data_IF_545154024503
#
_entry.id   IF_545154024503
#
_cell.length_a   1.000
_cell.length_b   1.000
_cell.length_c   1.000
_cell.angle_alpha   90.00
_cell.angle_beta   90.00
_cell.angle_gamma   90.00
#
_symmetry.space_group_name_H-M   'P 1'
#
loop_
_entity.id
_entity.type
_entity.pdbx_description
1 polymer ?
#
# COMPACT_ATOMS: atom_id res chain seq x y z
N UNK A 1 7.12 -17.90 8.50
CA UNK A 1 7.07 -16.10 8.33
C UNK A 1 8.19 -15.38 7.54
N UNK A 2 7.41 -14.92 6.62
CA UNK A 2 8.25 -14.05 5.55
C UNK A 2 8.60 -13.04 6.01
N UNK A 3 9.92 -12.44 6.66
CA UNK A 3 10.54 -11.21 7.16
C UNK A 3 10.45 -10.22 5.78
N UNK A 4 10.10 -9.60 6.28
CA UNK A 4 10.76 -7.89 4.97
C UNK A 4 12.52 -7.93 5.68
N UNK A 5 12.76 -7.51 4.32
CA UNK A 5 14.43 -7.76 4.22
C UNK A 5 15.18 -6.68 5.35
N UNK A 6 16.00 -7.21 6.13
CA UNK A 6 16.59 -6.31 7.10
C UNK A 6 17.28 -4.55 6.99
N UNK A 7 17.14 -4.47 5.42
CA UNK A 7 17.15 -3.08 4.83
C UNK A 7 16.05 -2.51 4.70
N UNK A 8 14.59 -3.29 5.73
CA UNK A 8 13.44 -2.36 5.29
C UNK A 8 12.54 -2.65 6.61
N UNK A 9 12.97 -2.24 7.45
CA UNK A 9 11.99 -1.44 8.51
C UNK A 9 11.63 -0.27 8.63
N UNK A 10 10.36 -0.57 7.82
CA UNK A 10 8.98 0.79 8.44
C UNK A 10 8.99 1.17 9.46
N UNK A 11 9.37 2.45 10.26
CA UNK A 11 8.87 3.14 11.37
C UNK A 11 7.61 3.19 11.94
N UNK A 12 6.88 3.53 10.71
CA UNK A 12 5.67 3.54 10.89
C UNK A 12 4.42 3.23 9.49
N UNK A 13 3.35 2.39 9.33
CA UNK A 13 2.32 2.04 8.70
C UNK A 13 1.21 3.06 8.81
N UNK A 14 0.76 3.58 7.67
CA UNK A 14 -0.70 4.43 7.73
C UNK A 14 -1.51 3.61 6.89
N UNK A 15 -2.51 3.30 6.83
CA UNK A 15 -3.53 2.68 5.86
C UNK A 15 -4.81 3.35 6.02
N UNK A 16 -5.31 4.30 4.89
CA UNK A 16 -6.35 4.60 4.39
C UNK A 16 -7.48 3.60 3.75
N UNK A 17 -8.84 3.06 4.37
CA UNK A 17 -9.44 2.28 3.37
C UNK A 17 -10.26 2.91 2.77
N UNK A 18 -10.83 2.71 1.37
CA UNK A 18 -11.30 3.60 0.52
C UNK A 18 -12.83 2.82 0.59
N UNK A 19 -12.58 1.47 -0.34
CA UNK A 19 -14.00 0.87 -0.47
C UNK A 19 -13.06 -0.63 -0.13
N UNK A 20 -14.70 -1.45 0.65
CA UNK A 20 -13.97 -2.95 0.99
C UNK A 20 -14.39 -3.61 -0.62
N UNK A 21 -13.27 -4.52 -0.95
CA UNK A 21 -12.87 -5.45 -1.73
C UNK A 21 -13.80 -6.91 -1.47
N UNK A 22 -14.34 -7.53 -2.86
CA UNK A 22 -15.03 -8.54 -3.13
C UNK A 22 -14.53 -9.48 -3.26
N UNK A 23 -15.20 -10.94 -3.10
CA UNK A 23 -14.29 -12.02 -3.58
C UNK A 23 -14.59 -11.94 -4.59
N UNK A 24 -13.16 -12.41 -6.06
CA UNK A 24 -13.09 -12.09 -7.44
C UNK A 24 -12.65 -10.76 -7.93
N UNK A 25 -12.43 -9.76 -6.99
CA UNK A 25 -11.67 -8.39 -7.16
C UNK A 25 -10.29 -8.55 -7.46
N UNK A 26 -10.27 -7.89 -8.60
CA UNK A 26 -8.38 -8.29 -9.25
C UNK A 26 -8.32 -6.54 -8.35
N UNK A 27 -7.35 -7.00 -7.25
CA UNK A 27 -6.45 -5.50 -6.42
C UNK A 27 -4.93 -5.27 -7.53
N UNK A 28 -4.75 -4.36 -7.82
CA UNK A 28 -3.55 -3.78 -8.69
C UNK A 28 -3.05 -2.61 -7.86
N UNK A 29 -1.53 -3.33 -7.13
CA UNK A 29 -0.74 -2.28 -6.09
C UNK A 29 -0.15 -1.32 -7.45
N UNK A 30 -0.08 -0.13 -6.65
CA UNK A 30 0.42 1.17 -7.51
C UNK A 30 1.36 1.91 -6.47
N UNK A 31 2.50 1.94 -7.00
CA UNK A 31 3.48 2.17 -5.96
C UNK A 31 4.01 4.05 -6.65
N UNK A 32 4.27 4.11 -5.21
CA UNK A 32 5.14 6.17 -5.81
C UNK A 32 6.09 6.40 -4.00
N UNK A 33 6.78 7.35 -4.58
CA UNK A 33 7.82 7.43 -3.54
C UNK A 33 7.03 9.39 -3.45
N UNK A 34 6.92 9.45 -2.39
CA UNK A 34 6.95 11.15 -1.99
C UNK A 34 7.25 11.45 -0.50
N UNK A 35 8.04 12.39 -0.16
CA UNK A 35 8.51 13.18 1.09
C UNK A 35 9.13 11.81 1.80
N UNK A 36 10.31 11.51 1.30
CA UNK A 36 10.96 10.07 2.20
C UNK A 36 9.82 9.26 2.46
N UNK A 37 8.89 9.24 2.30
CA UNK A 37 7.48 7.74 2.60
C UNK A 37 7.24 7.22 1.09
N UNK A 38 7.26 5.80 0.99
CA UNK A 38 6.73 4.87 0.09
C UNK A 38 5.40 4.95 0.29
N UNK A 39 4.43 5.59 -0.74
CA UNK A 39 3.10 4.92 -0.75
C UNK A 39 2.55 4.18 -2.10
N UNK A 40 1.60 3.25 -1.42
CA UNK A 40 1.07 2.20 -2.56
C UNK A 40 -0.34 2.14 -2.32
N UNK A 41 -1.01 2.31 -3.58
CA UNK A 41 -2.70 2.09 -3.84
C UNK A 41 -2.82 0.75 -4.39
N UNK A 42 -3.71 0.05 -3.50
CA UNK A 42 -4.57 -1.05 -3.84
C UNK A 42 -5.61 -0.92 -4.81
N UNK A 43 -5.45 -0.58 -6.11
CA UNK A 43 -6.92 -0.23 -7.47
C UNK A 43 -7.47 -1.63 -7.73
N UNK A 44 -8.71 -1.45 -7.84
CA UNK A 44 -9.29 -2.43 -8.92
C UNK A 44 -8.53 -2.13 -10.46
N UNK A 45 -9.26 -2.83 -11.03
CA UNK A 45 -9.06 -2.59 -12.62
C UNK A 45 -9.71 -1.13 -13.28
N UNK A 46 -10.49 -0.88 -12.59
CA UNK A 46 -10.95 0.88 -12.69
C UNK A 46 -10.37 1.86 -12.70
N UNK A 47 -9.13 1.65 -11.85
CA UNK A 47 -8.10 2.32 -11.25
C UNK A 47 -8.90 3.26 -9.93
N UNK A 48 -9.63 2.70 -9.49
CA UNK A 48 -10.02 3.50 -7.88
C UNK A 48 -10.20 2.88 -7.08
N UNK A 49 -9.11 3.25 -6.13
CA UNK A 49 -8.52 2.55 -4.76
C UNK A 49 -9.60 1.90 -4.19
N UNK A 50 -9.07 0.60 -3.33
CA UNK A 50 -9.80 0.16 -2.66
C UNK A 50 -9.16 0.70 -1.40
N UNK A 51 -7.57 0.66 -1.40
CA UNK A 51 -7.05 1.25 -0.01
C UNK A 51 -5.59 2.37 -0.48
N UNK A 52 -4.87 2.78 0.34
CA UNK A 52 -3.89 3.82 0.19
C UNK A 52 -3.30 3.40 1.38
N UNK A 53 -1.91 3.31 1.50
CA UNK A 53 -0.91 2.69 2.43
C UNK A 53 0.12 3.81 1.99
N UNK A 54 0.61 4.05 3.14
CA UNK A 54 1.72 5.07 3.51
C UNK A 54 2.83 4.39 4.38
N UNK A 55 3.64 4.32 4.26
CA UNK A 55 5.16 3.84 5.36
C UNK A 55 6.00 4.95 4.75
N UNK A 56 6.24 5.10 6.09
CA UNK A 56 7.50 5.79 6.38
C UNK A 56 8.90 5.34 6.94
N UNK A 57 9.74 5.86 6.26
CA UNK A 57 11.06 5.48 6.29
C UNK A 57 12.16 6.25 7.21
N UNK A 58 12.23 6.15 8.28
CA UNK A 58 13.54 6.72 8.96
C UNK A 58 14.82 6.91 8.17
#
# INVERSE_FOLDING_TARGET
MEYLPDDYEPTRLRVEYKKPAKQGDRLIPRRANANGAHLIQLTGADAVPHAVLEFSIL
#
